data_IF_827184479578
#
_entry.id   IF_827184479578
#
_cell.length_a   1.000
_cell.length_b   1.000
_cell.length_c   1.000
_cell.angle_alpha   90.00
_cell.angle_beta   90.00
_cell.angle_gamma   90.00
#
_symmetry.space_group_name_H-M   'P 1'
#
loop_
_entity.id
_entity.type
_entity.pdbx_description
1 polymer ?
#
# COMPACT_ATOMS: atom_id res chain seq x y z
N UNK A 1 -13.61 15.82 -22.91
CA UNK A 1 -13.33 14.71 -22.15
C UNK A 1 -13.32 14.30 -20.75
N UNK A 2 -14.90 13.71 -20.12
CA UNK A 2 -14.34 13.55 -18.69
C UNK A 2 -13.37 12.27 -18.83
N UNK A 3 -12.25 13.30 -17.23
CA UNK A 3 -11.11 12.10 -17.09
C UNK A 3 -12.12 11.00 -16.03
N UNK A 4 -12.48 9.77 -16.53
CA UNK A 4 -12.36 8.75 -15.75
C UNK A 4 -11.46 8.18 -14.80
N UNK A 5 -11.63 8.36 -14.23
CA UNK A 5 -10.18 7.71 -12.92
C UNK A 5 -10.37 5.95 -13.66
N UNK A 6 -9.56 5.78 -14.44
CA UNK A 6 -9.02 3.99 -14.58
C UNK A 6 -8.77 3.38 -13.59
N UNK A 7 -7.76 4.03 -12.42
CA UNK A 7 -7.15 3.22 -11.86
C UNK A 7 -8.42 2.00 -11.05
N UNK A 8 -9.32 2.41 -10.30
CA UNK A 8 -9.62 2.08 -9.30
C UNK A 8 -10.54 1.20 -10.43
N UNK A 9 -10.77 0.04 -9.73
CA UNK A 9 -11.45 -1.22 -10.39
C UNK A 9 -12.78 -1.18 -9.92
N UNK A 10 -13.22 -0.46 -8.88
CA UNK A 10 -14.66 -0.46 -7.83
C UNK A 10 -15.43 0.60 -8.92
N UNK A 11 -16.53 0.02 -9.32
CA UNK A 11 -17.77 0.46 -9.89
C UNK A 11 -19.04 1.26 -8.61
N UNK A 12 -19.42 -0.29 -7.88
CA UNK A 12 -19.81 0.72 -6.88
C UNK A 12 -19.65 0.15 -5.75
N UNK A 13 -19.75 0.59 -4.35
CA UNK A 13 -19.62 0.35 -2.68
C UNK A 13 -21.15 0.01 -2.28
N UNK A 14 -21.12 -1.53 -1.43
CA UNK A 14 -22.09 -1.65 -0.59
C UNK A 14 -22.18 -1.26 0.55
N UNK A 15 -22.16 0.04 1.66
CA UNK A 15 -22.13 -0.23 2.88
C UNK A 15 -22.50 -1.23 4.17
N UNK A 16 -21.72 -1.46 4.70
CA UNK A 16 -22.36 -2.45 6.32
C UNK A 16 -23.62 -1.26 6.72
N UNK A 17 -24.78 -2.38 6.30
CA UNK A 17 -26.12 -1.72 6.86
C UNK A 17 -26.40 -1.87 8.51
N UNK A 18 -25.58 -2.42 8.97
CA UNK A 18 -25.90 -3.21 10.63
C UNK A 18 -24.89 -3.11 11.21
N UNK A 19 -24.84 -2.55 12.56
CA UNK A 19 -24.37 -2.57 13.73
C UNK A 19 -24.74 -3.62 14.26
N UNK A 20 -23.75 -4.69 14.08
CA UNK A 20 -23.79 -6.72 14.93
C UNK A 20 -22.81 -7.10 14.81
N UNK A 21 -22.84 -7.30 16.53
CA UNK A 21 -21.25 -7.86 16.81
C UNK A 21 -20.78 -9.54 16.61
N UNK A 22 -21.86 -9.90 15.29
CA UNK A 22 -21.72 -11.28 15.09
C UNK A 22 -20.65 -11.33 13.92
N UNK A 23 -19.32 -11.85 13.44
CA UNK A 23 -19.04 -12.48 12.41
C UNK A 23 -20.11 -12.87 11.37
N UNK A 24 -19.87 -12.21 9.86
CA UNK A 24 -20.74 -12.50 8.43
C UNK A 24 -19.82 -12.40 7.51
N UNK A 25 -20.48 -12.50 6.41
CA UNK A 25 -20.13 -12.49 5.11
C UNK A 25 -20.81 -11.62 4.88
N UNK A 26 -19.97 -10.48 4.00
CA UNK A 26 -20.29 -9.31 3.30
C UNK A 26 -20.49 -8.97 1.92
N UNK A 27 -21.16 -8.84 0.71
CA UNK A 27 -20.74 -8.03 -0.19
C UNK A 27 -20.50 -6.54 -0.20
N UNK A 28 -19.28 -5.95 -0.83
CA UNK A 28 -18.80 -4.71 -0.04
C UNK A 28 -18.51 -3.62 -1.55
N UNK A 29 -18.23 -4.76 -2.28
CA UNK A 29 -18.30 -4.22 -3.50
C UNK A 29 -18.45 -4.44 -5.13
N UNK A 30 -18.50 -3.72 -6.11
CA UNK A 30 -18.99 -4.53 -6.90
C UNK A 30 -17.96 -3.99 -8.20
N UNK A 31 -17.00 -4.54 -9.05
CA UNK A 31 -15.88 -4.52 -9.98
C UNK A 31 -16.70 -3.61 -11.32
N UNK A 32 -15.94 -2.91 -11.90
CA UNK A 32 -16.53 -2.02 -12.68
C UNK A 32 -16.79 -3.24 -14.46
N UNK A 33 -17.22 -2.92 -15.26
CA UNK A 33 -17.00 -3.40 -16.46
C UNK A 33 -15.28 -3.12 -17.18
N UNK A 34 -14.71 -4.72 -17.56
CA UNK A 34 -13.70 -4.77 -18.21
C UNK A 34 -13.37 -3.23 -19.58
N UNK A 35 -12.24 -2.91 -19.18
CA UNK A 35 -12.17 -1.79 -19.99
C UNK A 35 -12.89 -0.51 -19.21
N UNK A 36 -13.27 -0.65 -18.25
CA UNK A 36 -13.37 0.97 -17.50
C UNK A 36 -12.18 1.03 -16.36
N UNK A 37 -11.56 0.58 -16.30
CA UNK A 37 -10.33 0.16 -15.23
C UNK A 37 -9.29 -0.38 -16.27
N UNK A 38 -7.91 -0.40 -15.36
CA UNK A 38 -6.48 -1.27 -15.82
C UNK A 38 -6.18 -1.67 -14.61
N UNK A 39 -6.45 -3.22 -14.93
CA UNK A 39 -5.64 -4.04 -13.78
C UNK A 39 -4.37 -4.24 -13.84
N UNK A 40 -3.73 -4.30 -12.33
CA UNK A 40 -2.37 -4.39 -12.04
C UNK A 40 -1.57 -4.50 -12.75
N UNK A 41 -1.58 -6.38 -13.34
CA UNK A 41 -1.06 -6.70 -14.24
C UNK A 41 -0.62 -6.14 -15.83
N UNK A 42 -1.68 -5.88 -15.72
CA UNK A 42 -1.30 -4.98 -17.31
C UNK A 42 -0.51 -3.31 -17.49
N UNK A 43 -0.38 -3.19 -15.80
CA UNK A 43 0.75 -2.25 -16.11
C UNK A 43 2.16 -2.23 -15.98
N UNK A 44 2.60 -2.06 -17.27
CA UNK A 44 4.29 -2.22 -17.38
C UNK A 44 5.00 -1.78 -16.40
N UNK A 45 6.48 -2.77 -16.12
CA UNK A 45 7.32 -2.68 -14.94
C UNK A 45 7.71 -3.56 -13.66
N UNK A 46 8.04 -4.59 -13.80
CA UNK A 46 8.30 -4.98 -12.63
C UNK A 46 8.76 -4.82 -11.27
N UNK A 47 7.82 -5.36 -10.19
CA UNK A 47 8.08 -4.73 -8.83
C UNK A 47 7.93 -5.95 -7.81
N UNK A 48 8.88 -6.14 -7.06
CA UNK A 48 8.76 -6.57 -5.86
C UNK A 48 7.26 -6.45 -4.58
N UNK A 49 6.41 -5.25 -5.30
CA UNK A 49 5.77 -4.55 -4.33
C UNK A 49 4.84 -4.35 -5.24
N UNK A 50 3.46 -5.21 -5.40
CA UNK A 50 2.01 -4.36 -6.07
C UNK A 50 1.89 -3.52 -5.61
N UNK A 51 1.67 -2.71 -3.88
CA UNK A 51 1.35 -1.76 -3.50
C UNK A 51 2.38 -0.51 -4.40
N UNK A 52 3.49 -0.51 -4.08
CA UNK A 52 4.51 0.11 -5.11
C UNK A 52 4.09 0.76 -6.36
N UNK A 53 4.14 -0.25 -7.00
CA UNK A 53 3.56 -0.50 -8.43
C UNK A 53 2.38 0.38 -8.61
N UNK A 54 1.16 0.18 -7.96
CA UNK A 54 0.48 0.98 -7.21
C UNK A 54 0.49 2.71 -7.64
N UNK A 55 1.00 2.80 -6.27
CA UNK A 55 1.41 4.45 -5.87
C UNK A 55 2.46 5.25 -6.57
N UNK A 56 2.88 4.96 -7.46
CA UNK A 56 3.95 5.30 -8.08
C UNK A 56 4.55 5.14 -9.70
N UNK A 57 4.54 5.23 -11.07
CA UNK A 57 5.65 4.92 -12.09
C UNK A 57 6.85 4.24 -11.62
N UNK A 58 7.46 3.41 -11.64
CA UNK A 58 8.35 3.02 -11.28
C UNK A 58 10.03 3.49 -12.43
N UNK A 59 11.04 3.79 -11.78
CA UNK A 59 12.18 4.04 -12.57
C UNK A 59 13.20 3.38 -12.99
N UNK A 60 13.23 1.72 -12.89
CA UNK A 60 14.28 1.15 -13.49
C UNK A 60 13.78 0.68 -15.07
N UNK A 61 14.87 0.49 -15.87
CA UNK A 61 14.83 0.11 -17.21
C UNK A 61 14.42 -1.68 -16.91
N UNK A 62 13.63 -2.27 -18.14
CA UNK A 62 14.05 -3.97 -18.02
C UNK A 62 15.35 -4.40 -18.64
N UNK A 63 15.60 -5.38 -18.21
CA UNK A 63 16.91 -6.03 -18.61
C UNK A 63 17.79 -5.81 -20.56
N UNK A 64 16.15 -5.47 -21.21
CA UNK A 64 16.33 -5.05 -22.70
C UNK A 64 16.73 -3.97 -22.90
N UNK A 65 16.92 -3.34 -22.08
CA UNK A 65 17.11 -1.61 -22.43
C UNK A 65 16.02 -0.83 -22.73
N UNK A 66 14.62 -1.25 -22.49
CA UNK A 66 13.23 -0.53 -22.62
C UNK A 66 13.44 0.72 -21.79
N UNK A 67 12.40 1.81 -21.78
CA UNK A 67 12.16 2.79 -21.09
C UNK A 67 11.26 2.18 -20.38
N UNK A 68 12.24 2.65 -18.90
CA UNK A 68 11.49 2.72 -17.67
C UNK A 68 9.93 3.43 -17.82
N UNK A 69 8.90 2.75 -17.17
CA UNK A 69 7.47 3.52 -16.65
C UNK A 69 7.42 4.82 -16.61
N UNK A 70 8.78 4.89 -15.51
CA UNK A 70 8.77 6.58 -15.07
C UNK A 70 8.84 7.66 -16.14
N UNK A 71 10.03 7.07 -16.95
CA UNK A 71 10.56 7.84 -18.32
C UNK A 71 9.37 8.00 -19.13
N UNK A 72 8.53 6.94 -19.43
CA UNK A 72 7.01 6.70 -20.41
C UNK A 72 6.59 7.80 -19.90
N UNK A 73 6.32 8.10 -18.48
CA UNK A 73 4.92 9.12 -18.01
C UNK A 73 5.62 10.18 -17.98
N UNK A 74 7.14 10.45 -17.47
CA UNK A 74 7.21 11.64 -18.02
C UNK A 74 6.92 12.51 -19.71
N UNK A 75 7.97 11.54 -20.67
CA UNK A 75 7.48 11.83 -22.28
C UNK A 75 6.36 12.21 -22.46
N UNK A 76 5.05 11.50 -21.87
CA UNK A 76 3.77 11.60 -22.00
C UNK A 76 3.18 11.68 -23.35
N UNK A 77 3.77 11.78 -24.07
CA UNK A 77 2.99 11.95 -25.74
C UNK A 77 3.80 11.14 -26.96
N UNK A 78 3.53 10.69 -27.96
CA UNK A 78 3.77 9.57 -28.69
C UNK A 78 5.16 9.87 -29.31
N UNK A 79 5.23 11.28 -29.83
CA UNK A 79 5.96 12.12 -30.52
C UNK A 79 7.60 11.99 -30.03
N UNK A 80 7.33 12.67 -28.73
CA UNK A 80 8.47 12.50 -27.71
C UNK A 80 8.80 11.00 -27.22
N UNK A 81 8.04 10.26 -27.52
CA UNK A 81 8.29 8.78 -27.06
C UNK A 81 9.03 8.37 -28.54
N UNK A 82 8.21 8.56 -29.07
CA UNK A 82 9.43 7.54 -30.42
C UNK A 82 10.84 8.44 -30.88
N UNK A 83 10.68 9.49 -30.27
CA UNK A 83 12.38 10.33 -30.00
C UNK A 83 13.15 9.57 -29.66
N UNK A 84 13.04 9.68 -28.10
CA UNK A 84 13.33 8.97 -27.43
C UNK A 84 14.13 7.62 -27.80
N UNK A 85 12.91 6.91 -28.13
CA UNK A 85 13.59 5.58 -28.91
C UNK A 85 14.06 5.59 -29.45
N UNK A 86 14.71 6.44 -30.75
CA UNK A 86 15.20 6.38 -31.38
C UNK A 86 16.57 6.87 -30.92
N UNK A 87 16.56 7.88 -30.16
CA UNK A 87 17.97 8.31 -29.52
C UNK A 87 18.40 7.46 -28.49
N UNK A 88 17.99 6.44 -27.89
CA UNK A 88 18.74 5.66 -26.89
C UNK A 88 18.70 4.21 -27.53
N UNK A 89 17.91 3.42 -28.48
CA UNK A 89 18.24 2.82 -29.59
C UNK A 89 19.50 2.88 -30.44
N UNK A 90 19.98 4.21 -30.81
CA UNK A 90 21.09 4.40 -32.02
C UNK A 90 22.49 3.87 -31.83
N UNK A 91 22.35 3.88 -30.28
CA UNK A 91 24.09 3.01 -30.26
C UNK A 91 23.92 1.45 -30.78
N UNK A 92 22.69 0.48 -30.49
CA UNK A 92 22.11 -0.79 -30.67
C UNK A 92 22.32 -0.77 -32.18
N UNK A 93 21.53 0.15 -32.96
CA UNK A 93 20.94 0.40 -34.09
C UNK A 93 22.70 0.34 -35.35
N UNK A 94 23.66 1.44 -34.46
CA UNK A 94 25.15 1.56 -35.46
C UNK A 94 26.21 -0.19 -35.31
N UNK A 95 25.52 -0.57 -33.96
CA UNK A 95 26.49 -2.25 -34.14
C UNK A 95 25.68 -2.83 -34.94
N UNK A 96 24.68 -2.86 -34.82
CA UNK A 96 23.60 -4.10 -35.98
C UNK A 96 23.89 -4.00 -37.47
N UNK A 97 23.84 -2.40 -38.02
CA UNK A 97 24.67 -2.06 -39.07
C UNK A 97 26.11 -2.70 -39.09
N UNK A 98 26.95 -2.48 -38.20
CA UNK A 98 28.58 -2.47 -38.50
C UNK A 98 28.58 -3.84 -38.85
N UNK A 99 27.53 -4.56 -38.01
CA UNK A 99 27.59 -7.01 -38.19
C UNK A 99 26.54 -6.73 -39.24
N UNK A 100 25.86 -6.30 -40.29
CA UNK A 100 25.04 -6.37 -41.13
C UNK A 100 23.49 -7.00 -41.04
N UNK A 101 23.46 -7.11 -39.36
CA UNK A 101 22.51 -7.39 -38.67
C UNK A 101 21.00 -6.53 -39.24
N UNK A 102 19.62 -6.78 -39.47
CA UNK A 102 19.19 -6.23 -39.50
C UNK A 102 17.99 -6.36 -37.77
N UNK A 103 17.65 -5.27 -37.54
CA UNK A 103 16.88 -5.65 -36.39
C UNK A 103 15.27 -6.00 -36.31
N UNK A 104 15.46 -7.11 -36.05
CA UNK A 104 13.96 -7.47 -36.44
C UNK A 104 13.48 -7.60 -35.13
N UNK A 105 13.32 -7.28 -34.10
CA UNK A 105 13.18 -6.88 -33.02
C UNK A 105 12.49 -5.05 -32.95
N UNK A 106 12.62 -4.44 -34.13
CA UNK A 106 12.07 -2.62 -33.61
C UNK A 106 10.17 -2.82 -34.07
N UNK A 107 9.87 -3.59 -35.02
CA UNK A 107 8.61 -3.28 -34.75
C UNK A 107 7.78 -3.61 -33.79
N UNK A 108 8.20 -4.90 -33.23
CA UNK A 108 7.87 -5.22 -31.97
C UNK A 108 7.95 -4.45 -30.47
N UNK A 109 8.92 -3.77 -30.33
CA UNK A 109 9.44 -2.66 -29.65
C UNK A 109 8.34 -1.59 -29.60
N UNK A 110 8.64 -1.02 -30.84
CA UNK A 110 7.51 0.48 -30.79
C UNK A 110 6.17 0.04 -30.57
N UNK A 111 5.70 -0.96 -31.32
CA UNK A 111 4.02 -1.14 -30.75
C UNK A 111 4.45 -2.04 -29.45
N UNK A 112 4.91 -2.63 -28.38
CA UNK A 112 4.84 -2.42 -26.95
C UNK A 112 4.65 -1.29 -26.32
N UNK A 113 5.86 -0.32 -26.82
CA UNK A 113 6.12 0.94 -26.29
C UNK A 113 4.96 1.94 -25.84
N UNK A 114 4.32 1.54 -27.49
CA UNK A 114 3.11 2.34 -27.65
C UNK A 114 2.05 2.43 -26.76
N UNK A 115 1.66 0.83 -26.52
CA UNK A 115 0.61 0.09 -26.00
C UNK A 115 0.92 0.61 -24.24
N UNK A 116 2.17 0.76 -23.92
CA UNK A 116 2.70 0.91 -22.49
C UNK A 116 2.28 2.65 -21.91
N UNK A 117 2.83 3.47 -23.13
CA UNK A 117 2.03 4.64 -23.18
C UNK A 117 0.80 4.67 -22.46
N UNK A 118 0.11 4.24 -23.67
CA UNK A 118 -1.26 4.03 -23.29
C UNK A 118 -1.83 3.32 -22.06
N UNK A 119 -1.61 2.63 -21.37
CA UNK A 119 -1.64 2.11 -20.14
C UNK A 119 -1.24 3.01 -18.98
N UNK A 120 0.02 3.07 -19.03
CA UNK A 120 0.04 4.11 -18.38
C UNK A 120 0.03 5.66 -17.88
N UNK A 121 -0.65 6.31 -19.06
CA UNK A 121 -1.25 7.85 -19.14
C UNK A 121 -2.98 7.42 -18.92
N UNK A 122 -3.53 6.46 -18.61
CA UNK A 122 -4.29 6.35 -18.15
C UNK A 122 -4.92 6.08 -16.76
N UNK A 123 -3.38 5.00 -16.39
CA UNK A 123 -3.35 4.94 -14.77
C UNK A 123 -2.86 5.88 -14.10
N UNK A 124 -1.88 6.72 -14.40
CA UNK A 124 -0.82 7.24 -14.07
C UNK A 124 -1.35 8.86 -14.73
N UNK A 125 -2.55 9.59 -14.54
CA UNK A 125 -3.08 10.47 -14.82
C UNK A 125 -2.47 11.75 -14.70
N UNK A 126 -1.99 12.78 -15.38
CA UNK A 126 -1.16 13.92 -15.41
C UNK A 126 -2.13 14.94 -15.03
N UNK A 127 -2.98 14.55 -13.73
CA UNK A 127 -3.81 15.40 -13.13
C UNK A 127 -3.54 15.23 -12.05
N UNK A 128 -3.82 16.84 -11.08
CA UNK A 128 -3.84 17.21 -9.77
C UNK A 128 -4.42 16.30 -8.63
N UNK A 129 -5.40 16.24 -9.70
CA UNK A 129 -6.98 15.80 -8.23
C UNK A 129 -6.41 14.34 -8.44
N UNK A 130 -5.42 13.20 -8.86
CA UNK A 130 -4.99 11.56 -8.59
C UNK A 130 -3.57 11.63 -8.44
N UNK A 131 -2.84 12.74 -8.08
CA UNK A 131 -1.85 13.01 -7.60
C UNK A 131 -1.93 12.25 -6.19
N UNK A 132 -0.56 11.68 -5.58
CA UNK A 132 -0.23 11.07 -4.65
C UNK A 132 -0.29 12.32 -3.47
N UNK A 133 -1.55 12.51 -2.06
CA UNK A 133 -0.82 13.33 -1.62
C UNK A 133 0.66 13.07 -0.25
N UNK A 134 1.61 14.06 -0.42
CA UNK A 134 2.80 13.68 0.33
C UNK A 134 2.41 14.34 1.75
N UNK A 135 2.39 13.63 2.62
CA UNK A 135 2.78 13.56 4.12
C UNK A 135 3.47 13.01 4.88
N UNK A 136 3.87 13.70 6.05
CA UNK A 136 4.98 13.49 7.23
C UNK A 136 4.33 12.74 8.35
N UNK A 137 5.00 11.23 8.66
CA UNK A 137 4.59 11.38 10.19
C UNK A 137 5.82 10.81 10.43
N UNK A 138 5.82 10.80 11.82
CA UNK A 138 6.99 10.40 12.90
C UNK A 138 8.51 10.93 12.12
N UNK A 139 8.31 12.01 11.68
CA UNK A 139 9.28 13.14 10.94
C UNK A 139 9.98 11.81 9.81
N UNK A 140 9.38 11.05 8.90
CA UNK A 140 9.17 10.32 8.09
C UNK A 140 8.13 10.87 7.06
N UNK A 141 8.61 10.72 5.61
CA UNK A 141 7.77 11.24 4.87
C UNK A 141 7.36 10.13 4.40
N UNK A 142 5.64 10.24 3.81
CA UNK A 142 4.27 9.12 3.21
C UNK A 142 3.98 9.56 2.05
N UNK A 143 3.19 8.57 1.52
CA UNK A 143 2.29 9.35 0.61
C UNK A 143 1.10 8.44 1.07
N UNK A 144 -0.21 9.13 0.87
CA UNK A 144 -1.44 8.98 0.73
C UNK A 144 -2.27 9.09 -0.39
N UNK A 145 -2.94 7.72 -1.05
CA UNK A 145 -3.38 8.25 -2.16
C UNK A 145 -4.83 7.05 -2.02
N UNK A 146 -5.52 6.98 -3.53
CA UNK A 146 -6.65 5.60 -3.16
C UNK A 146 -6.04 4.27 -3.61
N UNK A 147 -6.62 3.12 -3.16
CA UNK A 147 -6.01 1.83 -3.65
C UNK A 147 -7.09 1.21 -4.82
N UNK A 148 -6.28 0.41 -5.92
CA UNK A 148 -6.93 0.30 -7.09
C UNK A 148 -8.46 -0.76 -6.86
N UNK A 149 -8.23 -1.26 -5.55
CA UNK A 149 -9.56 -2.02 -4.87
C UNK A 149 -9.61 -1.87 -3.68
N UNK A 150 -10.18 -0.43 -3.25
CA UNK A 150 -10.53 -0.33 -2.14
C UNK A 150 -12.03 -0.76 -1.65
N UNK A 151 -11.86 -1.67 -0.47
CA UNK A 151 -13.34 -2.08 0.28
C UNK A 151 -14.21 -1.19 0.65
N UNK A 152 -13.83 0.40 1.08
CA UNK A 152 -15.07 1.55 1.29
C UNK A 152 -14.90 2.44 0.53
N UNK A 153 -15.78 3.27 0.25
CA UNK A 153 -16.09 4.50 -0.04
C UNK A 153 -14.94 5.21 0.16
N UNK A 154 -13.94 6.10 -0.46
CA UNK A 154 -12.87 6.72 0.45
C UNK A 154 -11.80 6.22 0.84
N UNK A 155 -11.54 5.48 0.77
CA UNK A 155 -10.21 4.06 1.66
C UNK A 155 -9.43 4.85 0.67
N UNK A 156 -8.29 4.93 1.78
CA UNK A 156 -7.00 5.51 1.06
C UNK A 156 -5.70 4.33 1.69
N UNK A 157 -4.61 4.35 1.02
CA UNK A 157 -3.67 3.57 1.35
C UNK A 157 -2.32 4.53 1.56
N UNK A 158 -1.32 3.96 2.91
CA UNK A 158 -0.52 4.99 3.50
C UNK A 158 0.91 4.35 3.17
N UNK A 159 1.84 4.84 2.47
CA UNK A 159 2.83 4.03 2.13
C UNK A 159 4.40 5.28 2.71
N UNK A 160 5.63 4.52 2.84
CA UNK A 160 6.60 5.44 2.95
C UNK A 160 6.81 6.08 1.15
N UNK A 161 6.88 7.41 1.47
CA UNK A 161 7.32 7.87 -0.04
C UNK A 161 8.27 7.37 -0.37
N UNK A 162 9.02 6.73 -1.06
CA UNK A 162 10.38 6.52 -1.84
C UNK A 162 10.32 7.55 -3.04
N UNK A 163 9.26 8.13 -3.51
CA UNK A 163 9.81 9.44 -4.34
C UNK A 163 10.47 10.48 -3.85
N UNK A 164 11.35 10.55 -3.17
CA UNK A 164 11.94 11.94 -2.51
C UNK A 164 12.76 12.10 -3.46
N UNK A 165 13.34 11.52 -4.41
CA UNK A 165 14.54 11.93 -5.26
C UNK A 165 14.15 12.07 -6.58
N UNK A 166 12.72 12.41 -6.86
CA UNK A 166 12.47 12.78 -7.92
C UNK A 166 11.96 14.34 -7.92
N UNK A 167 12.60 15.20 -7.33
CA UNK A 167 12.58 16.73 -6.99
C UNK A 167 12.76 17.29 -8.54
N UNK A 168 13.84 16.73 -9.36
CA UNK A 168 13.73 17.91 -10.67
C UNK A 168 13.03 17.41 -11.81
N UNK A 169 11.78 16.40 -11.49
CA UNK A 169 11.34 15.49 -12.45
C UNK A 169 10.39 17.12 -13.51
N UNK A 170 10.18 18.71 -13.09
CA UNK A 170 9.55 19.20 -13.85
C UNK A 170 10.37 19.93 -14.78
N UNK A 171 11.47 19.57 -14.43
CA UNK A 171 13.16 20.07 -14.36
C UNK A 171 13.30 19.36 -15.98
N UNK A 172 13.68 18.55 -15.60
CA UNK A 172 13.68 17.22 -17.06
C UNK A 172 12.47 17.49 -17.65
N UNK A 173 10.95 17.77 -17.99
CA UNK A 173 9.75 17.73 -18.43
C UNK A 173 10.03 19.16 -19.25
N UNK A 174 10.33 20.15 -18.63
CA UNK A 174 10.72 21.24 -19.37
C UNK A 174 11.95 21.26 -20.29
N UNK A 175 13.09 20.51 -20.23
CA UNK A 175 14.14 20.20 -20.97
C UNK A 175 13.73 19.85 -21.96
N UNK A 176 12.72 18.52 -21.98
CA UNK A 176 12.72 17.43 -23.26
C UNK A 176 11.69 18.94 -24.04
N UNK A 177 11.16 19.81 -23.57
CA UNK A 177 10.55 20.97 -25.48
C UNK A 177 11.77 21.74 -25.74
N UNK A 178 12.83 21.49 -25.63
CA UNK A 178 13.96 21.68 -25.85
C UNK A 178 14.56 20.68 -27.33
N UNK A 179 13.69 19.42 -27.14
CA UNK A 179 14.25 18.25 -28.48
C UNK A 179 14.11 19.25 -29.64
N UNK A 180 12.93 20.21 -30.44
CA UNK A 180 12.57 20.44 -31.45
C UNK A 180 12.60 22.16 -31.84
N UNK A 181 14.15 21.82 -32.12
CA UNK A 181 14.59 23.22 -32.20
C UNK A 181 14.20 23.43 -34.16
N UNK A 182 13.61 24.12 -34.34
CA UNK A 182 13.41 24.69 -35.83
C UNK A 182 14.20 25.69 -36.00
N UNK A 183 15.11 25.43 -36.88
CA UNK A 183 15.99 26.86 -38.01
C UNK A 183 15.48 26.59 -39.54
N UNK A 184 15.52 28.08 -40.29
CA UNK A 184 14.27 27.90 -41.74
C UNK A 184 14.66 26.57 -42.50
N UNK A 185 15.42 26.43 -42.23
CA UNK A 185 16.43 25.23 -43.57
C UNK A 185 17.05 23.71 -43.08
N UNK A 186 16.52 23.33 -41.88
CA UNK A 186 16.57 22.07 -41.89
C UNK A 186 16.20 22.09 -40.01
N UNK A 187 15.50 20.46 -39.64
CA UNK A 187 15.04 20.18 -38.41
C UNK A 187 16.44 19.28 -37.65
N UNK A 188 16.77 19.94 -36.61
CA UNK A 188 18.04 19.56 -36.13
C UNK A 188 17.28 18.87 -35.21
N UNK A 189 17.22 17.65 -34.40
CA UNK A 189 16.98 17.21 -32.78
C UNK A 189 17.98 17.07 -32.42
N UNK A 190 17.78 18.09 -31.10
CA UNK A 190 18.74 17.60 -29.72
C UNK A 190 18.68 16.71 -29.18
N UNK A 191 19.47 15.93 -28.97
CA UNK A 191 19.27 14.56 -28.37
C UNK A 191 19.78 14.87 -27.24
N UNK A 192 20.43 15.51 -26.57
CA UNK A 192 20.96 15.85 -25.07
C UNK A 192 20.09 15.77 -23.79
N UNK A 193 18.78 16.20 -24.45
CA UNK A 193 17.52 16.16 -23.23
C UNK A 193 17.05 14.91 -23.09
N UNK A 194 17.27 13.76 -24.25
CA UNK A 194 16.79 12.82 -23.88
C UNK A 194 17.94 12.09 -22.95
N UNK A 195 19.44 12.31 -23.45
CA UNK A 195 20.44 11.72 -22.23
C UNK A 195 20.46 12.00 -21.13
N UNK A 196 20.07 13.52 -21.36
CA UNK A 196 20.14 13.78 -19.63
C UNK A 196 18.62 13.10 -18.80
N UNK A 197 17.82 13.00 -19.38
CA UNK A 197 16.49 12.51 -19.04
C UNK A 197 17.19 10.96 -18.55
N UNK A 198 17.48 10.09 -19.31
CA UNK A 198 17.81 8.63 -19.32
C UNK A 198 18.64 8.83 -17.88
N UNK A 199 20.17 9.43 -17.44
CA UNK A 199 20.69 9.61 -16.22
C UNK A 199 20.25 10.06 -15.40
N UNK A 200 18.95 10.90 -15.37
CA UNK A 200 18.31 11.42 -14.31
C UNK A 200 17.26 10.26 -13.99
N UNK A 201 16.94 8.79 -14.75
CA UNK A 201 16.06 8.15 -14.51
C UNK A 201 17.36 7.26 -13.70
N UNK A 202 18.66 7.07 -14.34
CA UNK A 202 18.94 5.79 -13.77
C UNK A 202 19.59 6.15 -12.31
N UNK A 203 19.58 7.66 -12.42
CA UNK A 203 20.21 8.53 -10.58
C UNK A 203 19.20 8.13 -9.69
N UNK A 204 17.66 8.48 -10.17
CA UNK A 204 16.51 8.26 -9.71
C UNK A 204 16.36 6.90 -8.55
N UNK A 205 16.64 5.71 -10.09
CA UNK A 205 16.29 4.49 -9.77
C UNK A 205 17.61 3.57 -9.00
N UNK A 206 18.78 4.18 -8.96
CA UNK A 206 19.63 3.84 -8.25
C UNK A 206 19.46 4.56 -6.34
N UNK A 207 19.07 5.71 -6.56
CA UNK A 207 18.62 5.79 -4.93
C UNK A 207 17.42 5.35 -4.26
N UNK A 208 16.32 5.93 -5.22
CA UNK A 208 15.45 4.82 -4.41
C UNK A 208 15.45 2.98 -4.35
N UNK A 209 16.24 2.57 -5.17
CA UNK A 209 16.67 0.97 -4.82
C UNK A 209 17.82 0.90 -3.77
N UNK A 210 18.39 1.90 -3.66
CA UNK A 210 19.20 1.97 -2.02
C UNK A 210 18.37 2.33 -0.88
N UNK A 211 17.38 3.41 -1.31
CA UNK A 211 16.38 3.30 0.07
C UNK A 211 15.58 2.33 0.33
N UNK A 212 15.15 1.42 -0.67
CA UNK A 212 14.61 0.00 -0.49
C UNK A 212 15.61 -1.05 -0.03
N UNK A 213 16.98 -0.92 0.12
CA UNK A 213 17.84 -1.95 0.22
C UNK A 213 17.63 -2.53 2.00
N UNK A 214 17.71 -3.56 1.82
CA UNK A 214 17.65 -4.45 3.21
C UNK A 214 16.44 -4.58 3.38
N UNK A 215 16.12 -4.62 5.32
CA UNK A 215 14.60 -5.01 5.74
C UNK A 215 14.37 -3.59 6.46
N UNK A 216 14.49 -2.51 5.98
CA UNK A 216 14.05 -1.42 6.37
C UNK A 216 12.24 -0.69 6.30
N UNK A 217 12.00 -1.66 5.17
CA UNK A 217 11.10 -1.12 4.47
C UNK A 217 9.94 -2.47 4.90
N UNK A 218 10.00 -3.68 5.41
CA UNK A 218 9.44 -4.79 5.30
C UNK A 218 7.79 -4.09 5.89
N UNK A 219 6.61 -4.66 5.41
CA UNK A 219 5.62 -4.33 6.18
C UNK A 219 5.46 -4.93 7.61
N UNK A 220 6.29 -4.54 8.29
CA UNK A 220 6.45 -5.24 9.74
C UNK A 220 5.21 -4.42 11.01
N UNK A 221 4.93 -5.10 12.01
CA UNK A 221 4.00 -4.34 13.01
C UNK A 221 5.15 -3.33 13.79
N UNK A 222 5.67 -1.93 13.08
CA UNK A 222 6.45 -1.16 13.81
C UNK A 222 5.41 0.34 13.41
N UNK A 223 4.63 0.48 13.04
CA UNK A 223 4.28 1.79 12.49
C UNK A 223 2.99 2.47 13.26
N UNK A 224 2.90 2.12 14.29
CA UNK A 224 2.13 2.56 15.52
C UNK A 224 2.07 4.07 15.81
N UNK A 225 2.84 4.65 15.88
CA UNK A 225 3.18 6.07 15.91
C UNK A 225 2.92 6.49 14.95
N UNK A 226 3.56 6.37 13.92
CA UNK A 226 3.07 6.90 12.72
C UNK A 226 1.41 6.89 12.61
N UNK A 227 0.69 5.79 12.99
CA UNK A 227 -0.81 5.31 12.94
C UNK A 227 -1.60 6.52 13.74
N UNK A 228 -0.99 7.03 14.61
CA UNK A 228 -1.48 7.75 16.12
C UNK A 228 -1.79 8.83 15.48
N UNK A 229 -0.47 9.41 15.03
CA UNK A 229 -0.32 10.19 14.47
C UNK A 229 -0.92 10.85 13.06
N UNK A 230 -1.69 9.95 12.03
CA UNK A 230 -1.68 10.17 11.23
C UNK A 230 -3.65 10.25 11.66
N UNK A 231 -4.44 9.42 12.47
CA UNK A 231 -5.54 9.62 13.11
C UNK A 231 -5.97 11.08 13.62
N UNK A 232 -4.85 11.64 14.48
CA UNK A 232 -4.69 12.73 15.12
C UNK A 232 -4.65 14.11 13.83
N UNK A 233 -3.90 13.82 12.80
CA UNK A 233 -3.51 15.23 12.03
C UNK A 233 -4.60 15.13 10.81
N UNK A 234 -5.18 13.92 10.41
CA UNK A 234 -6.11 13.90 9.20
C UNK A 234 -6.98 13.13 9.10
N UNK A 235 -7.28 12.48 10.46
CA UNK A 235 -9.29 12.03 10.32
C UNK A 235 -10.03 12.57 11.34
N UNK A 236 -11.21 12.27 11.20
CA UNK A 236 -12.45 12.91 12.23
C UNK A 236 -12.61 11.20 13.33
N UNK A 237 -13.47 11.79 13.88
CA UNK A 237 -14.23 11.15 14.94
C UNK A 237 -14.98 9.81 13.77
N UNK A 238 -14.81 8.00 14.23
CA UNK A 238 -15.47 7.19 13.56
C UNK A 238 -14.31 6.83 12.65
N UNK A 239 -13.37 7.45 12.22
CA UNK A 239 -12.28 7.17 11.25
C UNK A 239 -11.24 5.63 11.68
N UNK A 240 -10.76 5.02 10.76
CA UNK A 240 -10.18 3.72 11.29
C UNK A 240 -8.91 3.56 10.72
N UNK A 241 -7.85 3.26 10.76
CA UNK A 241 -6.47 3.09 10.15
C UNK A 241 -6.14 1.60 10.83
N UNK A 242 -5.50 0.68 10.40
CA UNK A 242 -5.21 -0.60 9.80
C UNK A 242 -4.12 -0.63 9.28
N UNK A 243 -3.22 -1.76 9.67
CA UNK A 243 -2.40 -3.20 9.22
C UNK A 243 -2.53 -4.12 9.17
N UNK A 244 -2.41 -4.79 7.78
CA UNK A 244 -2.28 -6.39 8.11
C UNK A 244 -1.02 -6.49 8.63
N UNK A 245 -0.56 -7.31 9.18
CA UNK A 245 0.52 -8.03 9.57
C UNK A 245 0.75 -8.48 8.95
N UNK A 246 2.50 -8.48 8.95
CA UNK A 246 3.12 -9.08 7.86
C UNK A 246 3.10 -10.44 6.91
N UNK A 247 2.58 -11.51 8.11
CA UNK A 247 2.26 -12.93 7.30
C UNK A 247 1.17 -13.12 7.02
N UNK A 248 -0.11 -12.31 7.25
CA UNK A 248 -1.23 -12.20 6.65
C UNK A 248 -1.25 -11.22 5.28
N UNK A 249 -0.25 -10.34 5.14
CA UNK A 249 -0.12 -9.33 4.09
C UNK A 249 -0.21 -9.35 2.84
N UNK A 250 -0.82 -8.65 1.84
CA UNK A 250 -0.97 -9.15 0.26
C UNK A 250 0.56 -8.40 -0.26
N UNK A 251 1.37 -7.72 0.69
CA UNK A 251 2.60 -7.31 0.39
C UNK A 251 3.29 -7.01 1.51
N UNK A 252 4.59 -7.63 0.90
CA UNK A 252 5.39 -8.33 2.43
C UNK A 252 6.34 -6.58 2.10
N UNK A 253 6.93 -6.23 0.93
CA UNK A 253 8.03 -5.93 1.06
C UNK A 253 8.03 -3.94 0.71
N UNK A 254 6.48 -3.46 1.39
CA UNK A 254 6.42 -2.18 1.26
C UNK A 254 5.31 -1.74 2.53
N UNK A 255 5.57 -1.16 3.43
CA UNK A 255 4.77 -1.05 5.15
C UNK A 255 3.93 -0.17 4.10
N UNK A 256 2.43 -0.58 4.46
CA UNK A 256 1.06 -0.02 4.35
C UNK A 256 0.01 0.14 4.95
N UNK A 257 -0.45 1.49 5.41
CA UNK A 257 -1.50 1.62 6.28
C UNK A 257 -2.52 1.91 5.13
N UNK A 258 -4.29 1.11 5.99
CA UNK A 258 -5.25 1.04 5.39
C UNK A 258 -5.86 2.50 5.97
N UNK A 259 -6.45 3.59 5.65
CA UNK A 259 -7.34 4.42 6.10
C UNK A 259 -8.89 3.98 5.23
N UNK A 260 -9.35 3.85 6.59
CA UNK A 260 -10.86 3.69 6.55
C UNK A 260 -11.71 4.75 6.93
N UNK A 261 -12.81 5.39 6.06
CA UNK A 261 -13.18 6.85 6.28
C UNK A 261 -14.40 6.61 7.35
N UNK A 262 -14.94 6.98 7.84
CA UNK A 262 -16.54 7.06 8.75
C UNK A 262 -16.41 6.01 9.64
N UNK A 263 -17.42 5.75 10.53
CA UNK A 263 -17.62 4.91 11.74
C UNK A 263 -18.26 3.60 10.81
N UNK A 264 -17.41 2.78 10.30
CA UNK A 264 -17.66 1.58 9.74
C UNK A 264 -18.41 0.75 10.70
N UNK A 265 -19.31 -0.15 10.86
CA UNK A 265 -20.16 -0.85 11.88
C UNK A 265 -18.99 -2.35 11.44
N UNK A 266 -17.75 -2.47 12.07
CA UNK A 266 -17.52 -3.73 12.12
C UNK A 266 -17.66 -4.67 13.55
N UNK A 267 -17.87 -5.57 13.46
CA UNK A 267 -18.32 -6.38 14.36
C UNK A 267 -17.87 -6.16 15.96
N UNK A 268 -15.92 -6.35 15.56
CA UNK A 268 -15.46 -6.17 16.81
C UNK A 268 -15.87 -4.50 17.76
N UNK A 269 -16.16 -3.34 16.65
CA UNK A 269 -16.54 -2.64 18.01
C UNK A 269 -17.55 -2.76 18.52
N UNK A 270 -18.34 -3.73 18.66
CA UNK A 270 -19.85 -3.61 18.81
C UNK A 270 -19.77 -4.75 20.52
N UNK A 271 -18.34 -5.12 20.42
CA UNK A 271 -18.58 -6.20 21.68
C UNK A 271 -18.01 -5.65 22.97
N UNK A 272 -18.43 -6.33 23.91
CA UNK A 272 -18.19 -6.17 25.48
C UNK A 272 -16.97 -6.25 26.01
N UNK A 273 -16.40 -5.08 26.72
CA UNK A 273 -15.04 -5.32 26.74
C UNK A 273 -15.18 -5.05 28.31
N UNK A 274 -14.04 -5.90 28.66
CA UNK A 274 -13.77 -5.97 30.44
C UNK A 274 -12.33 -5.30 30.72
N UNK A 275 -12.96 -4.86 31.60
CA UNK A 275 -11.36 -3.56 32.00
C UNK A 275 -10.86 -4.71 32.30
N UNK A 276 -9.33 -4.84 32.76
CA UNK A 276 -8.29 -6.18 32.98
C UNK A 276 -7.46 -5.21 34.55
N UNK A 277 -7.02 -4.09 34.34
CA UNK A 277 -5.99 -3.93 35.76
C UNK A 277 -7.01 -2.30 35.96
N UNK A 278 -6.59 -1.94 34.58
CA UNK A 278 -6.42 -0.25 34.62
C UNK A 278 -7.85 -0.16 33.41
N UNK A 279 -8.45 0.97 33.58
CA UNK A 279 -9.63 1.32 32.36
C UNK A 279 -8.71 1.66 30.85
N UNK A 280 -7.82 1.95 31.07
CA UNK A 280 -6.83 2.36 29.64
C UNK A 280 -6.85 0.37 29.06
N UNK A 281 -6.68 -0.49 29.66
CA UNK A 281 -6.56 -1.55 29.15
C UNK A 281 -7.96 -2.69 29.12
N UNK A 282 -8.76 -2.60 28.25
CA UNK A 282 -9.97 -3.85 27.70
C UNK A 282 -9.71 -4.81 27.44
N UNK A 283 -10.03 -6.01 27.50
CA UNK A 283 -9.90 -7.26 27.05
C UNK A 283 -11.62 -7.76 26.25
N UNK A 284 -11.38 -7.59 24.71
CA UNK A 284 -12.43 -7.53 24.24
C UNK A 284 -13.12 -9.07 23.55
N UNK A 285 -14.29 -9.34 24.32
CA UNK A 285 -15.13 -10.40 24.38
C UNK A 285 -14.99 -11.03 22.80
N UNK A 286 -14.11 -11.34 21.89
CA UNK A 286 -13.69 -11.79 20.32
C UNK A 286 -13.41 -13.26 20.12
N UNK A 287 -13.12 -13.43 19.43
CA UNK A 287 -12.78 -14.88 18.77
C UNK A 287 -11.25 -15.17 18.69
N UNK A 288 -10.59 -14.20 18.64
CA UNK A 288 -8.97 -13.55 18.78
C UNK A 288 -8.89 -13.35 19.90
N UNK A 289 -7.57 -13.49 20.49
CA UNK A 289 -7.31 -12.65 21.59
C UNK A 289 -7.48 -11.15 21.58
N UNK A 290 -7.75 -10.42 22.18
CA UNK A 290 -7.92 -8.64 21.66
C UNK A 290 -7.65 -8.22 22.89
N UNK A 291 -6.80 -7.42 23.23
CA UNK A 291 -6.55 -5.91 24.33
C UNK A 291 -6.78 -4.50 22.89
N UNK A 292 -8.03 -4.23 23.92
CA UNK A 292 -7.80 -2.65 23.56
C UNK A 292 -7.34 -1.88 24.40
N UNK A 293 -6.37 -0.77 23.81
CA UNK A 293 -5.99 0.34 24.39
C UNK A 293 -6.33 1.87 24.24
N UNK A 294 -6.69 2.74 24.87
CA UNK A 294 -7.00 4.09 24.95
C UNK A 294 -5.20 4.68 24.89
N UNK A 295 -5.61 5.98 23.96
CA UNK A 295 -4.43 6.60 24.01
C UNK A 295 -5.21 7.94 23.64
N UNK A 296 -4.32 9.03 24.39
CA UNK A 296 -4.70 10.36 24.09
C UNK A 296 -4.09 10.76 23.91
N UNK A 297 -3.99 11.69 22.38
CA UNK A 297 -2.78 12.16 21.88
C UNK A 297 -2.23 13.83 22.33
N UNK A 298 -3.18 14.36 23.17
CA UNK A 298 -3.29 15.36 23.53
C UNK A 298 -1.54 15.88 24.85
N UNK A 299 -1.95 14.28 25.56
CA UNK A 299 -0.69 14.11 26.63
C UNK A 299 0.43 14.19 25.87
N UNK A 300 1.44 14.73 26.54
CA UNK A 300 2.90 14.90 25.99
C UNK A 300 3.80 13.58 25.95
N UNK A 301 3.28 12.40 26.63
CA UNK A 301 3.67 11.58 26.60
C UNK A 301 2.91 10.24 25.77
N UNK A 302 2.39 10.57 24.79
CA UNK A 302 1.23 9.82 24.18
C UNK A 302 2.55 8.94 22.97
N UNK A 303 3.68 9.57 22.62
CA UNK A 303 4.20 8.65 21.71
C UNK A 303 5.06 7.71 22.65
N UNK A 304 5.69 8.25 23.24
CA UNK A 304 6.32 7.22 24.45
C UNK A 304 4.87 5.77 24.84
N UNK A 305 4.04 6.62 25.02
CA UNK A 305 2.99 5.46 25.52
C UNK A 305 3.00 4.02 24.56
N UNK A 306 2.82 4.84 23.21
CA UNK A 306 2.67 4.30 21.79
C UNK A 306 3.41 3.41 21.41
N UNK A 307 4.88 3.63 21.44
CA UNK A 307 6.22 2.83 21.44
C UNK A 307 6.01 2.30 22.10
N UNK A 308 5.66 2.17 23.41
CA UNK A 308 5.96 0.90 24.38
C UNK A 308 4.80 -0.14 23.99
N UNK A 309 3.76 0.01 23.91
CA UNK A 309 2.56 -0.82 23.10
C UNK A 309 3.10 -1.85 21.67
N UNK A 310 3.82 -0.83 21.20
CA UNK A 310 4.40 -1.31 19.77
C UNK A 310 5.35 -2.30 20.14
N UNK A 311 6.36 -1.86 21.09
CA UNK A 311 7.55 -2.88 21.47
C UNK A 311 7.18 -4.25 21.90
N UNK A 312 6.27 -3.91 23.03
CA UNK A 312 5.60 -4.91 23.40
C UNK A 312 5.07 -5.95 22.30
N UNK A 313 4.14 -5.71 21.58
CA UNK A 313 3.94 -6.29 20.38
C UNK A 313 4.96 -6.95 19.54
N UNK A 314 6.34 -6.56 19.36
CA UNK A 314 7.42 -6.88 18.69
C UNK A 314 7.86 -7.50 19.70
N UNK A 315 8.00 -8.01 20.40
CA UNK A 315 9.06 -8.83 21.41
C UNK A 315 7.80 -9.89 21.94
N UNK A 316 6.49 -9.88 21.42
CA UNK A 316 5.51 -11.14 21.02
C UNK A 316 5.31 -11.52 19.77
N UNK A 317 5.79 -11.32 19.09
CA UNK A 317 6.45 -11.66 17.47
C UNK A 317 7.42 -12.55 17.64
N UNK A 318 8.47 -11.81 18.32
CA UNK A 318 9.86 -12.46 18.06
C UNK A 318 10.52 -13.56 19.09
N UNK A 319 9.80 -13.61 20.22
CA UNK A 319 9.76 -14.38 21.43
C UNK A 319 8.96 -15.48 21.37
N UNK A 320 7.49 -15.32 20.77
CA UNK A 320 6.25 -15.83 21.01
C UNK A 320 5.50 -16.41 19.95
N UNK A 321 6.09 -15.64 18.78
CA UNK A 321 5.83 -16.09 17.94
C UNK A 321 3.57 -15.68 17.63
N UNK A 322 3.61 -14.59 18.10
CA UNK A 322 2.25 -14.28 18.22
C UNK A 322 2.35 -12.87 17.34
N UNK A 323 1.89 -12.92 15.94
CA UNK A 323 1.80 -11.48 15.90
C UNK A 323 0.58 -10.68 15.90
N UNK A 324 0.33 -10.08 16.04
CA UNK A 324 -0.35 -8.65 16.21
C UNK A 324 -1.13 -7.66 15.16
N UNK A 325 -2.42 -7.65 14.87
CA UNK A 325 -3.04 -6.80 13.66
C UNK A 325 -3.31 -5.58 14.08
N UNK A 326 -2.98 -4.94 13.79
CA UNK A 326 -3.61 -2.77 14.75
C UNK A 326 -5.01 -2.65 13.98
N UNK A 327 -5.54 -2.69 14.81
CA UNK A 327 -6.86 -1.62 14.38
C UNK A 327 -6.90 -0.41 15.28
N UNK A 328 -6.51 0.64 14.93
CA UNK A 328 -6.70 2.11 15.69
C UNK A 328 -8.07 2.72 14.96
N UNK A 329 -9.01 3.42 16.17
CA UNK A 329 -10.20 4.14 15.87
C UNK A 329 -9.78 5.91 16.54
N UNK A 330 -10.40 6.54 15.82
CA UNK A 330 -10.57 7.88 16.10
C UNK A 330 -11.92 7.68 17.42
N UNK A 331 -11.81 7.95 18.26
CA UNK A 331 -12.89 8.43 19.03
C UNK A 331 -12.88 9.80 19.18
N UNK A 332 -12.49 11.17 18.63
CA UNK A 332 -12.68 12.39 18.87
C UNK A 332 -11.78 12.71 19.82
N UNK A 333 -11.89 14.00 19.92
CA UNK A 333 -11.18 15.19 21.16
C UNK A 333 -9.46 14.35 21.32
N UNK A 334 -8.78 14.00 20.16
CA UNK A 334 -7.77 13.30 20.74
C UNK A 334 -7.49 12.14 20.88
N UNK A 335 -8.79 11.11 21.49
CA UNK A 335 -8.51 10.09 21.63
C UNK A 335 -8.79 8.92 20.87
N UNK A 336 -7.35 7.98 20.91
CA UNK A 336 -7.69 6.47 19.62
C UNK A 336 -7.68 5.50 20.60
N UNK A 337 -8.19 4.79 20.14
CA UNK A 337 -8.00 3.48 20.50
C UNK A 337 -7.87 2.33 19.74
N UNK A 338 -6.74 1.68 20.54
CA UNK A 338 -6.66 0.82 19.38
C UNK A 338 -6.73 -0.23 19.86
N UNK A 339 -6.98 -1.09 19.20
CA UNK A 339 -7.33 -3.02 18.93
C UNK A 339 -6.29 -3.70 18.68
N UNK A 340 -5.43 -4.23 19.19
CA UNK A 340 -4.94 -4.93 19.03
C UNK A 340 -5.44 -6.51 19.26
N UNK A 341 -5.08 -7.36 17.98
CA UNK A 341 -5.94 -8.64 17.67
C UNK A 341 -4.41 -9.74 17.37
N UNK A 342 -4.70 -9.91 18.02
CA UNK A 342 -3.28 -11.57 18.52
C UNK A 342 -3.84 -12.32 17.69
N UNK A 343 -2.54 -13.31 17.34
CA UNK A 343 -2.65 -14.39 16.32
C UNK A 343 -1.58 -15.31 16.44
N UNK A 344 -1.27 -16.40 16.29
CA UNK A 344 -0.31 -17.20 15.83
C UNK A 344 0.47 -16.38 14.69
N UNK A 345 1.91 -16.37 14.72
CA UNK A 345 2.29 -15.36 13.10
C UNK A 345 2.34 -16.49 11.62
N UNK A 346 1.92 -18.09 11.78
CA UNK A 346 1.93 -19.26 11.03
C UNK A 346 3.53 -19.76 11.17
N UNK A 347 4.36 -19.53 12.20
CA UNK A 347 5.23 -20.42 11.84
C UNK A 347 5.07 -22.13 12.38
N UNK A 348 4.13 -22.50 12.46
CA UNK A 348 4.16 -23.80 12.79
C UNK A 348 2.41 -24.38 11.69
N UNK A 349 2.01 -23.30 11.17
CA UNK A 349 1.02 -23.38 10.31
C UNK A 349 1.02 -24.36 9.04
N UNK A 350 0.59 -25.27 8.16
CA UNK A 350 0.23 -24.92 6.91
C UNK A 350 0.22 -24.19 6.18
N UNK A 351 1.35 -24.13 5.15
CA UNK A 351 0.77 -23.33 3.97
C UNK A 351 -0.33 -23.07 4.06
N UNK A 352 -1.54 -24.09 3.54
CA UNK A 352 -3.20 -23.80 3.19
C UNK A 352 -3.67 -23.29 3.70
N UNK A 353 -3.38 -23.30 5.01
CA UNK A 353 -4.16 -23.09 6.39
C UNK A 353 -3.79 -21.47 6.85
N UNK A 354 -2.64 -21.12 6.19
CA UNK A 354 -2.14 -19.79 5.98
C UNK A 354 -2.52 -18.70 4.98
N UNK A 355 -2.45 -19.30 3.98
CA UNK A 355 -3.52 -18.64 2.50
C UNK A 355 -5.37 -18.26 3.19
N UNK A 356 -6.07 -19.39 4.33
CA UNK A 356 -7.03 -18.46 4.39
C UNK A 356 -6.70 -17.77 5.99
N UNK A 357 -5.41 -17.63 6.83
CA UNK A 357 -5.50 -16.70 7.79
C UNK A 357 -6.30 -15.49 7.52
N UNK A 358 -6.54 -14.39 8.40
CA UNK A 358 -7.25 -13.30 8.91
C UNK A 358 -6.53 -12.50 8.93
N UNK A 359 -7.04 -11.68 7.61
CA UNK A 359 -6.43 -10.18 7.45
C UNK A 359 -6.90 -9.27 8.48
N UNK A 360 -6.70 -8.27 8.65
CA UNK A 360 -7.59 -6.88 9.55
C UNK A 360 -9.17 -6.97 9.02
N UNK A 361 -9.81 -7.10 7.96
CA UNK A 361 -10.92 -7.04 8.04
C UNK A 361 -11.91 -8.57 8.72
N UNK A 362 -11.47 -9.28 7.93
CA UNK A 362 -11.75 -10.96 8.38
C UNK A 362 -11.77 -10.71 10.58
N UNK A 363 -10.13 -10.35 10.77
CA UNK A 363 -10.31 -10.12 12.52
C UNK A 363 -11.11 -9.52 12.69
N UNK A 364 -11.41 -8.38 12.03
CA UNK A 364 -12.74 -7.48 12.60
C UNK A 364 -14.02 -8.33 12.49
N UNK A 365 -14.39 -9.05 11.69
CA UNK A 365 -15.42 -9.96 12.14
C UNK A 365 -16.32 -10.16 10.86
N UNK A 366 -15.91 -9.27 9.23
CA UNK A 366 -15.99 -9.27 7.96
C UNK A 366 -15.60 -10.09 7.09
N UNK A 367 -16.10 -10.66 6.33
CA UNK A 367 -15.47 -11.19 5.11
C UNK A 367 -15.92 -11.26 3.57
N UNK A 368 -15.48 -10.88 3.07
CA UNK A 368 -15.68 -10.46 1.46
C UNK A 368 -16.53 -11.71 0.79
N UNK A 369 -17.92 -11.82 0.57
CA UNK A 369 -18.31 -12.28 0.00
C UNK A 369 -17.54 -13.24 -1.38
N UNK A 370 -17.58 -14.51 -1.68
CA UNK A 370 -17.15 -15.45 -2.89
C UNK A 370 -15.82 -15.07 -2.46
N UNK A 371 -15.17 -15.07 -1.33
CA UNK A 371 -13.45 -14.95 -1.30
C UNK A 371 -13.38 -16.73 -0.51
N UNK A 372 -12.31 -17.26 -0.82
CA UNK A 372 -11.78 -17.99 -0.33
C UNK A 372 -11.80 -18.50 1.05
N UNK A 373 -11.46 -17.23 1.92
CA UNK A 373 -11.62 -16.96 3.32
C UNK A 373 -13.24 -16.78 3.49
N UNK A 374 -13.74 -16.45 2.66
CA UNK A 374 -15.58 -16.66 3.06
C UNK A 374 -16.17 -17.86 2.80
N UNK A 375 -15.46 -18.81 2.20
CA UNK A 375 -16.12 -19.94 1.59
C UNK A 375 -15.92 -20.95 2.74
N UNK A 376 -14.75 -20.84 3.61
CA UNK A 376 -14.21 -21.20 4.71
C UNK A 376 -15.05 -21.53 5.54
N UNK A 377 -14.71 -19.90 6.13
CA UNK A 377 -15.99 -19.39 7.20
C UNK A 377 -17.25 -20.07 7.39
N UNK A 378 -17.94 -19.42 6.07
CA UNK A 378 -19.48 -19.99 5.84
C UNK A 378 -19.54 -21.82 6.58
N UNK A 379 -18.66 -22.10 5.83
CA UNK A 379 -18.52 -23.65 6.22
C UNK A 379 -18.20 -24.33 7.36
N UNK A 380 -17.25 -24.14 8.05
CA UNK A 380 -16.95 -24.25 9.41
C UNK A 380 -17.94 -23.72 10.59
N UNK A 381 -17.97 -21.90 10.35
CA UNK A 381 -18.52 -21.01 11.73
C UNK A 381 -17.70 -20.72 12.19
N UNK A 382 -17.80 -19.67 13.05
CA UNK A 382 -16.69 -18.65 13.69
C UNK A 382 -15.68 -19.24 14.47
N UNK A 383 -16.35 -20.12 15.22
CA UNK A 383 -15.45 -20.90 16.43
C UNK A 383 -14.12 -21.96 15.56
N UNK A 384 -14.63 -22.60 14.56
CA UNK A 384 -13.75 -23.30 14.25
C UNK A 384 -13.10 -22.84 13.01
N UNK A 385 -13.04 -21.89 12.24
CA UNK A 385 -13.00 -21.19 11.58
C UNK A 385 -11.38 -20.17 12.33
N UNK A 386 -11.60 -19.53 13.21
CA UNK A 386 -10.44 -19.21 13.81
C UNK A 386 -9.12 -19.86 15.01
N UNK A 387 -9.61 -20.93 15.53
CA UNK A 387 -8.73 -21.98 16.28
C UNK A 387 -8.02 -22.13 15.75
N UNK A 388 -7.20 -22.25 14.50
CA UNK A 388 -6.24 -22.90 14.13
C UNK A 388 -5.71 -21.43 14.31
N UNK A 389 -5.64 -20.44 14.56
CA UNK A 389 -5.06 -18.71 14.41
C UNK A 389 -4.97 -18.51 15.55
N UNK A 390 -6.06 -18.60 16.96
CA UNK A 390 -5.62 -18.53 18.32
C UNK A 390 -4.41 -18.94 18.44
N UNK A 391 -4.15 -18.22 20.05
CA UNK A 391 -3.24 -18.17 21.13
C UNK A 391 -3.48 -19.17 21.95
N UNK A 392 -3.08 -20.30 22.65
CA UNK A 392 -3.03 -20.79 23.88
C UNK A 392 -3.29 -19.43 25.29
N UNK A 393 -4.22 -19.73 25.75
CA UNK A 393 -4.45 -19.05 27.32
C UNK A 393 -5.03 -17.65 27.04
N UNK A 394 -5.81 -17.36 26.43
CA UNK A 394 -6.11 -15.74 25.88
C UNK A 394 -6.38 -14.78 26.86
N UNK A 395 -6.62 -15.17 28.38
CA UNK A 395 -6.42 -14.73 29.92
C UNK A 395 -5.22 -14.22 30.35
N UNK A 396 -4.73 -15.62 30.49
CA UNK A 396 -3.05 -15.06 30.42
C UNK A 396 -2.30 -14.01 29.79
N UNK A 397 -2.11 -14.55 28.88
CA UNK A 397 -1.57 -13.58 27.40
C UNK A 397 -2.22 -12.08 27.66
N UNK A 398 -3.53 -11.65 27.71
CA UNK A 398 -3.95 -10.39 27.81
C UNK A 398 -3.47 -9.97 29.38
N UNK A 399 -3.76 -10.41 30.75
CA UNK A 399 -3.39 -10.07 31.90
C UNK A 399 -1.53 -9.93 31.70
N UNK A 400 -1.25 -10.65 31.78
CA UNK A 400 0.56 -10.89 31.44
C UNK A 400 0.72 -9.41 30.82
N UNK A 401 0.40 -9.27 29.70
CA UNK A 401 0.54 -8.14 28.70
C UNK A 401 0.66 -7.01 29.05
N UNK A 402 -0.48 -6.75 30.07
CA UNK A 402 -0.81 -5.60 30.42
C UNK A 402 -0.22 -5.00 31.77
N UNK A 403 0.26 -6.02 32.64
CA UNK A 403 1.13 -6.10 33.49
C UNK A 403 2.49 -5.55 32.87
N UNK A 404 2.89 -5.92 32.10
CA UNK A 404 4.49 -5.75 31.01
C UNK A 404 4.02 -3.78 30.74
N UNK A 405 3.23 -3.95 30.24
CA UNK A 405 2.95 -2.35 29.96
C UNK A 405 2.89 -1.20 30.84
N UNK A 406 2.38 -1.87 31.84
CA UNK A 406 2.21 -0.96 33.69
C UNK A 406 3.41 -1.02 33.74
N UNK A 407 3.98 -1.78 34.21
CA UNK A 407 5.67 -2.24 35.01
C UNK A 407 6.54 -1.64 34.23
N UNK A 408 6.76 -1.03 32.98
CA UNK A 408 7.90 -0.77 32.17
C UNK A 408 7.48 1.08 32.15
N UNK A 409 6.51 1.49 33.36
CA UNK A 409 6.43 2.89 33.60
C UNK A 409 7.74 3.51 33.92
#
# INVERSE_FOLDING_TARGET
MIIHNYRSIIGQFFPLQQENNEVRTANLTQDRPVGEFIKMDALPGDSKSSIEKMTYPLGGYDETGSMSPYMIVLLSDQRALDFAEKVLQAPRQRLLDTLGIDDNNKADRHTRLHSELESLTRFYPNNPEFEPKKITLNDQPFIEQEPTKPYFAGQRVITPDFTTYRAEQEKQRNNLLLCKTRDDSALYFNQTPIIELKRYNDDVFAKETALRAGDNFLNKTQYFTPMVEYLTQFSKEGDILVQNPFETSSDKNTPHLQFIPGDVPLPLFYQNSQVLIDDKYQQVDWHLPTLAVTVDSRQHDWREQTERVQTVCQELLANQHISTTPVLRNLGNGLIKMYLIFKQDGSDLAAETMQRAPGWLESCGIFISNTPKAVTFTTLGAVQYYAPYGVTDKEQLLTSLVHHLINRA
#
